data_IF_954985453743
#
_entry.id   IF_954985453743
#
_cell.length_a   1.000
_cell.length_b   1.000
_cell.length_c   1.000
_cell.angle_alpha   90.00
_cell.angle_beta   90.00
_cell.angle_gamma   90.00
#
_symmetry.space_group_name_H-M   'P 1'
#
loop_
_entity.id
_entity.type
_entity.pdbx_description
1 polymer ?
#
# COMPACT_ATOMS: atom_id res chain seq x y z
N UNK A 1 -27.69 -52.84 10.06
CA UNK A 1 -27.86 -52.63 8.20
C UNK A 1 -27.30 -51.84 7.89
N UNK A 2 -26.97 -51.64 6.93
CA UNK A 2 -25.29 -50.89 6.45
C UNK A 2 -25.63 -49.77 5.51
N UNK A 3 -24.69 -48.95 4.77
CA UNK A 3 -23.21 -48.31 5.32
C UNK A 3 -23.27 -46.90 5.54
N UNK A 4 -22.00 -46.81 6.29
CA UNK A 4 -21.00 -45.60 5.97
C UNK A 4 -20.36 -45.61 4.78
N UNK A 5 -19.82 -44.25 4.39
CA UNK A 5 -18.91 -43.71 3.26
C UNK A 5 -19.16 -42.74 2.93
N UNK A 6 -17.29 -41.77 2.78
CA UNK A 6 -17.33 -40.26 2.56
C UNK A 6 -17.68 -38.99 3.03
N UNK A 7 -16.87 -39.01 3.80
CA UNK A 7 -16.37 -37.31 4.28
C UNK A 7 -15.13 -37.74 4.88
N UNK A 8 -14.05 -37.96 4.25
CA UNK A 8 -12.60 -37.63 4.17
C UNK A 8 -11.98 -37.53 3.22
N UNK A 9 -11.81 -35.59 2.49
CA UNK A 9 -10.82 -35.45 2.13
C UNK A 9 -10.14 -33.97 2.01
N UNK A 10 -9.16 -33.34 2.55
CA UNK A 10 -8.48 -32.32 2.23
C UNK A 10 -8.49 -31.71 3.50
N UNK A 11 -7.77 -32.76 4.15
CA UNK A 11 -6.92 -32.12 5.47
C UNK A 11 -5.67 -32.25 5.65
N UNK A 12 -4.82 -32.61 4.65
CA UNK A 12 -3.21 -33.28 5.07
C UNK A 12 -2.40 -32.32 4.43
N UNK A 13 -1.56 -31.26 4.33
CA UNK A 13 -0.24 -30.76 3.72
C UNK A 13 0.45 -31.13 5.10
N UNK A 14 1.50 -31.77 5.14
CA UNK A 14 2.62 -32.55 5.89
C UNK A 14 4.01 -30.98 5.78
N UNK A 15 4.10 -30.97 7.14
CA UNK A 15 5.24 -29.98 7.42
C UNK A 15 6.15 -31.39 7.25
N UNK A 16 7.41 -31.10 6.24
CA UNK A 16 8.80 -32.04 6.23
C UNK A 16 9.25 -31.81 4.99
N UNK A 17 10.51 -31.31 4.34
CA UNK A 17 10.95 -31.27 3.44
C UNK A 17 12.62 -30.35 3.62
N UNK A 18 13.12 -30.74 4.58
CA UNK A 18 14.49 -30.16 4.62
C UNK A 18 15.09 -31.71 4.26
N UNK A 19 15.92 -31.48 3.17
CA UNK A 19 17.66 -31.75 2.95
C UNK A 19 17.86 -31.73 1.24
N UNK A 20 18.97 -30.77 0.97
CA UNK A 20 20.35 -30.71 -0.18
C UNK A 20 19.77 -31.02 -1.67
N UNK A 21 20.95 -30.22 -2.10
CA UNK A 21 20.64 -29.92 -3.52
C UNK A 21 21.10 -30.77 -4.60
N UNK A 22 20.47 -30.85 -6.01
CA UNK A 22 21.39 -31.64 -7.20
C UNK A 22 21.08 -30.38 -8.32
N UNK A 23 22.36 -30.44 -8.39
CA UNK A 23 23.07 -29.32 -9.52
C UNK A 23 23.04 -30.32 -11.04
N UNK A 24 22.47 -29.81 -11.67
CA UNK A 24 22.54 -30.17 -13.49
C UNK A 24 22.07 -28.77 -14.24
N UNK A 25 22.99 -28.76 -15.52
CA UNK A 25 23.18 -27.57 -15.72
C UNK A 25 22.17 -27.02 -17.10
N UNK A 26 22.54 -25.86 -17.14
CA UNK A 26 21.35 -24.97 -18.34
C UNK A 26 21.60 -25.23 -19.52
N UNK A 27 20.63 -25.48 -20.62
CA UNK A 27 20.83 -25.46 -22.18
C UNK A 27 19.50 -24.30 -22.89
N UNK A 28 19.72 -23.40 -23.65
CA UNK A 28 18.94 -22.75 -24.24
C UNK A 28 18.73 -23.55 -25.38
N UNK A 29 17.89 -23.48 -26.65
CA UNK A 29 17.47 -23.53 -27.81
C UNK A 29 16.79 -22.54 -28.38
N UNK A 30 16.97 -21.65 -28.55
CA UNK A 30 16.91 -20.97 -29.67
C UNK A 30 16.96 -21.44 -31.04
N UNK A 31 15.44 -21.70 -31.47
CA UNK A 31 15.84 -21.90 -33.14
C UNK A 31 15.43 -21.21 -34.25
N UNK A 32 15.40 -19.92 -35.28
CA UNK A 32 15.64 -19.50 -35.80
C UNK A 32 15.07 -20.06 -36.92
N UNK A 33 14.63 -20.83 -37.88
CA UNK A 33 14.50 -20.63 -39.15
C UNK A 33 13.17 -20.80 -39.61
N UNK A 34 12.70 -19.97 -41.21
CA UNK A 34 12.05 -19.83 -41.56
C UNK A 34 11.63 -20.89 -42.71
N UNK A 35 10.58 -21.36 -42.63
CA UNK A 35 10.02 -22.41 -44.01
C UNK A 35 9.27 -21.66 -44.86
N UNK A 36 9.99 -21.15 -46.24
CA UNK A 36 9.70 -20.74 -47.41
C UNK A 36 8.90 -21.63 -47.97
N UNK A 37 7.62 -21.46 -48.70
CA UNK A 37 7.08 -22.29 -49.48
C UNK A 37 7.59 -22.88 -50.64
N UNK A 38 6.96 -24.41 -50.94
CA UNK A 38 6.51 -24.30 -51.89
C UNK A 38 5.99 -26.55 -51.64
N UNK A 39 4.38 -26.45 -52.60
CA UNK A 39 4.48 -28.21 -53.05
C UNK A 39 2.42 -28.09 -53.06
N UNK A 40 2.16 -27.71 -54.70
CA UNK A 40 1.47 -27.64 -55.85
C UNK A 40 0.24 -28.68 -55.17
N UNK A 41 -1.00 -28.70 -55.90
CA UNK A 41 -1.81 -29.67 -55.47
C UNK A 41 -1.95 -30.69 -56.72
N UNK A 42 -1.41 -31.59 -55.58
CA UNK A 42 -1.73 -33.03 -56.23
C UNK A 42 -3.39 -34.10 -56.92
N UNK A 43 -3.64 -34.05 -57.96
CA UNK A 43 -4.53 -34.96 -58.70
C UNK A 43 -5.65 -35.80 -57.64
N UNK A 44 -6.68 -35.40 -58.18
CA UNK A 44 -7.97 -36.24 -57.76
C UNK A 44 -7.27 -37.66 -58.22
N UNK A 45 -7.31 -38.49 -57.42
CA UNK A 45 -7.05 -40.69 -57.61
C UNK A 45 -8.38 -40.97 -57.31
N UNK A 46 -9.42 -41.75 -57.58
CA UNK A 46 -11.09 -42.10 -57.87
C UNK A 46 -10.50 -42.97 -56.31
N UNK A 47 -11.62 -42.82 -55.75
CA UNK A 47 -11.99 -43.90 -53.97
C UNK A 47 -12.25 -44.78 -54.76
N UNK A 48 -11.79 -46.29 -54.65
CA UNK A 48 -11.88 -47.84 -54.55
C UNK A 48 -13.69 -47.19 -53.26
N UNK A 49 -14.48 -48.32 -53.92
CA UNK A 49 -15.91 -48.68 -52.56
C UNK A 49 -15.31 -49.15 -51.74
N UNK A 50 -15.74 -48.78 -50.57
CA UNK A 50 -14.89 -49.64 -49.16
C UNK A 50 -15.50 -51.16 -49.29
N UNK A 51 -14.65 -52.01 -49.06
CA UNK A 51 -15.01 -53.45 -48.81
C UNK A 51 -16.03 -53.90 -47.68
N UNK A 52 -17.27 -54.14 -48.11
CA UNK A 52 -18.28 -54.91 -46.70
C UNK A 52 -17.44 -55.88 -45.96
N UNK A 53 -17.23 -55.62 -44.55
CA UNK A 53 -17.01 -56.54 -44.38
C UNK A 53 -16.30 -56.45 -42.70
N UNK A 54 -15.67 -55.67 -42.50
CA UNK A 54 -14.67 -55.07 -41.43
C UNK A 54 -14.52 -54.28 -40.30
N UNK A 55 -16.21 -54.59 -39.66
CA UNK A 55 -16.40 -53.93 -38.21
C UNK A 55 -15.13 -54.11 -37.03
N UNK A 56 -14.17 -53.30 -37.56
CA UNK A 56 -13.42 -53.24 -36.27
C UNK A 56 -14.00 -52.00 -35.81
N UNK A 57 -14.73 -52.38 -34.31
CA UNK A 57 -15.19 -50.50 -33.60
C UNK A 57 -13.86 -49.78 -33.18
N UNK A 58 -13.11 -49.09 -34.19
CA UNK A 58 -12.33 -48.33 -33.29
C UNK A 58 -13.46 -47.23 -32.49
N UNK A 59 -12.97 -47.90 -31.13
CA UNK A 59 -13.79 -46.62 -29.58
C UNK A 59 -12.25 -45.60 -29.65
N UNK A 60 -11.64 -44.78 -30.32
CA UNK A 60 -11.20 -43.51 -30.41
C UNK A 60 -12.25 -43.12 -29.92
N UNK A 61 -12.38 -42.72 -28.65
CA UNK A 61 -13.10 -42.00 -27.47
C UNK A 61 -13.44 -40.42 -27.99
N UNK A 62 -14.17 -41.07 -28.03
CA UNK A 62 -14.65 -39.41 -29.32
C UNK A 62 -14.33 -38.38 -28.71
N UNK A 63 -13.58 -37.52 -28.81
CA UNK A 63 -13.83 -35.84 -27.79
C UNK A 63 -15.17 -35.62 -28.11
N UNK A 64 -15.53 -35.99 -26.67
CA UNK A 64 -16.94 -35.94 -26.19
C UNK A 64 -17.43 -34.06 -26.58
N UNK A 65 -18.02 -33.86 -27.55
CA UNK A 65 -18.66 -32.88 -27.94
C UNK A 65 -18.90 -31.94 -27.14
N UNK A 66 -18.21 -30.71 -26.61
CA UNK A 66 -18.21 -30.07 -25.72
C UNK A 66 -18.96 -30.00 -25.05
N UNK A 67 -19.34 -30.87 -24.23
CA UNK A 67 -20.64 -31.00 -23.11
C UNK A 67 -20.29 -30.29 -21.77
N UNK A 68 -21.50 -29.00 -21.92
CA UNK A 68 -21.23 -27.93 -20.35
C UNK A 68 -20.92 -26.85 -21.07
N UNK A 69 -21.72 -25.80 -20.86
CA UNK A 69 -21.91 -24.40 -20.49
C UNK A 69 -21.17 -24.34 -19.60
N UNK A 70 -19.66 -24.17 -20.15
CA UNK A 70 -18.71 -23.78 -18.93
C UNK A 70 -19.34 -22.61 -18.64
N UNK A 71 -19.63 -22.25 -18.02
CA UNK A 71 -20.66 -21.01 -16.96
C UNK A 71 -19.89 -19.76 -17.25
N UNK A 72 -20.64 -18.72 -17.05
CA UNK A 72 -20.16 -17.45 -17.49
C UNK A 72 -18.77 -17.07 -16.96
N UNK A 73 -17.93 -16.51 -18.17
CA UNK A 73 -16.64 -16.07 -17.72
C UNK A 73 -16.72 -15.23 -16.81
N UNK A 74 -15.48 -14.97 -15.74
CA UNK A 74 -15.76 -13.35 -15.17
C UNK A 74 -15.35 -12.32 -16.07
N UNK A 75 -15.58 -11.33 -15.66
CA UNK A 75 -15.34 -10.24 -16.48
C UNK A 75 -14.09 -10.10 -16.28
N UNK A 76 -13.97 -8.11 -17.23
CA UNK A 76 -12.41 -8.18 -17.27
C UNK A 76 -12.04 -7.26 -16.26
N UNK A 77 -10.95 -7.47 -15.07
CA UNK A 77 -10.95 -6.96 -14.31
C UNK A 77 -11.47 -7.49 -13.24
N UNK A 78 -12.33 -8.23 -12.77
CA UNK A 78 -13.37 -8.58 -12.01
C UNK A 78 -12.35 -9.34 -11.03
N UNK A 79 -11.17 -10.22 -11.49
CA UNK A 79 -10.48 -10.95 -10.38
C UNK A 79 -9.02 -10.37 -9.81
N UNK A 80 -9.18 -9.32 -10.38
CA UNK A 80 -8.47 -7.99 -9.95
C UNK A 80 -8.81 -7.66 -8.70
N UNK A 81 -10.27 -7.50 -8.87
CA UNK A 81 -11.65 -6.03 -8.05
C UNK A 81 -12.23 -7.11 -6.68
N UNK A 82 -12.35 -8.81 -6.99
CA UNK A 82 -12.17 -9.63 -5.76
C UNK A 82 -11.11 -9.52 -5.07
N UNK A 83 -9.64 -9.45 -5.28
CA UNK A 83 -8.52 -9.74 -4.42
C UNK A 83 -8.17 -8.12 -4.09
N UNK A 84 -8.31 -7.25 -4.94
CA UNK A 84 -8.20 -5.90 -3.67
C UNK A 84 -9.64 -5.45 -3.20
N UNK A 85 -10.73 -6.23 -2.87
CA UNK A 85 -11.72 -5.85 -2.19
C UNK A 85 -11.80 -5.70 -1.05
N UNK A 86 -11.47 -4.23 -0.27
CA UNK A 86 -11.43 -4.64 1.39
C UNK A 86 -13.12 -4.46 1.67
N UNK A 87 -13.44 -5.59 2.96
CA UNK A 87 -14.62 -5.82 3.68
C UNK A 87 -14.55 -4.83 5.07
N UNK A 88 -15.16 -3.75 4.87
CA UNK A 88 -15.47 -2.63 6.54
C UNK A 88 -16.27 -3.18 7.52
N UNK A 89 -17.26 -3.69 7.53
CA UNK A 89 -18.73 -4.25 8.42
C UNK A 89 -18.64 -5.89 8.28
N UNK A 90 -18.73 -6.08 8.82
CA UNK A 90 -19.74 -7.67 9.49
C UNK A 90 -20.70 -7.48 10.43
N UNK A 91 -21.71 -7.57 10.15
CA UNK A 91 -23.25 -7.99 10.61
C UNK A 91 -23.20 -8.91 11.45
N UNK A 92 -22.46 -9.86 11.65
CA UNK A 92 -22.49 -10.92 12.31
C UNK A 92 -21.95 -11.08 13.73
N UNK A 93 -20.71 -9.80 14.06
CA UNK A 93 -19.59 -9.86 14.81
C UNK A 93 -20.98 -8.78 15.85
N UNK A 94 -20.72 -8.98 17.06
CA UNK A 94 -20.71 -8.01 18.33
C UNK A 94 -20.67 -6.39 17.89
N UNK A 95 -21.56 -5.84 18.77
CA UNK A 95 -21.60 -4.34 18.65
C UNK A 95 -21.05 -4.18 19.98
N UNK A 96 -19.26 -3.59 19.87
CA UNK A 96 -19.19 -3.31 21.31
C UNK A 96 -19.58 -2.20 21.97
N UNK A 97 -20.28 -2.05 22.69
CA UNK A 97 -20.79 -0.71 23.85
C UNK A 97 -19.94 -0.28 24.67
N UNK A 98 -18.71 -0.80 24.67
CA UNK A 98 -17.58 0.12 25.38
C UNK A 98 -16.88 1.29 24.39
N UNK A 99 -16.86 0.74 23.29
CA UNK A 99 -15.83 1.69 22.19
C UNK A 99 -16.42 2.98 21.84
N UNK A 100 -16.04 3.77 22.15
CA UNK A 100 -15.75 5.20 21.71
C UNK A 100 -15.09 6.19 20.16
N UNK A 101 -15.68 6.86 20.19
CA UNK A 101 -15.12 7.35 18.37
C UNK A 101 -14.34 7.88 18.46
N UNK A 102 -13.33 8.29 17.20
CA UNK A 102 -12.73 9.14 17.43
C UNK A 102 -13.35 10.54 16.34
N UNK A 103 -12.93 11.59 17.53
CA UNK A 103 -13.23 13.04 17.48
C UNK A 103 -12.77 14.26 16.67
N UNK A 104 -12.56 15.27 16.54
CA UNK A 104 -11.85 16.58 16.33
C UNK A 104 -11.13 16.40 17.56
N UNK A 105 -11.63 16.67 18.75
CA UNK A 105 -10.84 17.15 20.19
C UNK A 105 -10.37 16.46 20.07
N UNK A 106 -10.88 14.75 20.44
CA UNK A 106 -10.03 13.43 21.06
C UNK A 106 -8.99 13.01 20.33
N UNK A 107 -9.21 13.59 19.02
CA UNK A 107 -7.94 12.68 18.33
C UNK A 107 -6.24 12.93 18.64
N UNK A 108 -6.23 13.85 19.43
CA UNK A 108 -4.58 13.93 19.42
C UNK A 108 -4.62 14.19 20.77
N UNK A 109 -5.96 13.70 21.97
CA UNK A 109 -5.55 13.31 23.40
C UNK A 109 -4.79 12.30 23.63
N UNK A 110 -3.63 11.88 24.86
CA UNK A 110 -2.76 11.45 24.61
C UNK A 110 -3.60 9.94 25.87
N UNK A 111 -4.41 10.67 26.71
CA UNK A 111 -5.02 9.87 27.53
C UNK A 111 -6.07 8.70 26.77
N UNK A 112 -5.91 8.60 25.27
CA UNK A 112 -6.18 7.21 24.51
C UNK A 112 -4.98 6.51 24.44
N UNK A 113 -4.10 6.45 24.75
CA UNK A 113 -3.27 5.26 25.39
C UNK A 113 -3.30 4.23 25.57
N UNK A 114 -3.37 2.91 24.95
CA UNK A 114 -3.89 1.77 24.83
C UNK A 114 -5.46 1.42 25.08
N UNK A 115 -5.89 2.43 24.58
CA UNK A 115 -7.79 2.41 24.00
C UNK A 115 -7.73 2.02 22.78
N UNK A 116 -8.95 1.22 22.46
CA UNK A 116 -9.59 0.87 20.78
C UNK A 116 -10.34 2.04 20.86
N UNK A 117 -10.13 2.54 19.43
CA UNK A 117 -11.52 3.44 19.42
C UNK A 117 -11.72 3.29 17.97
N UNK A 118 -12.94 3.90 17.87
CA UNK A 118 -14.02 3.72 16.56
C UNK A 118 -13.40 4.34 15.72
N UNK A 119 -13.17 3.79 14.05
CA UNK A 119 -13.61 5.40 13.38
C UNK A 119 -14.54 5.89 12.94
N UNK A 120 -14.77 7.07 12.63
CA UNK A 120 -16.33 7.78 12.80
C UNK A 120 -16.25 7.77 10.84
N UNK A 121 -17.90 7.66 10.14
CA UNK A 121 -18.12 6.99 9.27
C UNK A 121 -17.60 7.54 8.13
N UNK A 122 -17.72 8.89 7.68
CA UNK A 122 -17.05 9.96 7.08
C UNK A 122 -15.55 10.10 6.79
N UNK A 123 -14.72 9.51 8.03
CA UNK A 123 -13.26 9.30 8.05
C UNK A 123 -13.24 7.82 7.83
N UNK A 124 -13.79 7.24 7.31
CA UNK A 124 -14.10 5.81 7.22
C UNK A 124 -14.52 5.66 5.59
N UNK A 125 -14.82 6.64 5.33
CA UNK A 125 -15.38 6.91 3.69
C UNK A 125 -14.24 7.61 2.70
N UNK A 126 -13.62 8.59 3.72
CA UNK A 126 -12.36 9.41 3.36
C UNK A 126 -11.02 8.10 3.10
N UNK A 127 -11.17 7.58 4.11
CA UNK A 127 -10.18 6.75 4.06
C UNK A 127 -9.89 5.36 3.11
N UNK A 128 -11.08 4.93 2.87
CA UNK A 128 -11.61 4.21 2.05
C UNK A 128 -11.51 4.88 0.38
N UNK A 129 -11.42 5.76 0.01
CA UNK A 129 -11.42 6.73 -1.32
C UNK A 129 -9.80 6.80 -1.46
N UNK A 130 -8.78 7.37 -0.40
CA UNK A 130 -7.94 7.09 -0.64
C UNK A 130 -6.84 5.36 -0.72
N UNK A 131 -7.64 4.59 -0.88
CA UNK A 131 -7.10 2.91 -0.24
C UNK A 131 -6.31 2.77 0.81
N UNK A 132 -6.72 3.96 1.83
CA UNK A 132 -5.71 3.45 3.27
C UNK A 132 -5.75 2.49 3.61
N UNK A 133 -6.97 1.72 3.87
CA UNK A 133 -7.04 0.06 4.10
C UNK A 133 -6.64 -0.71 3.12
N UNK A 134 -6.03 -2.26 3.86
CA UNK A 134 -5.38 -2.94 2.93
C UNK A 134 -5.90 -4.38 3.11
N UNK A 135 -5.86 -5.15 2.41
CA UNK A 135 -6.48 -6.30 2.12
C UNK A 135 -6.08 -7.70 3.14
N UNK A 136 -4.54 -7.60 3.94
CA UNK A 136 -4.16 -8.00 4.18
C UNK A 136 -4.53 -7.65 6.14
N UNK A 137 -5.47 -6.90 6.12
CA UNK A 137 -5.90 -6.36 7.84
C UNK A 137 -7.12 -6.75 7.73
N UNK A 138 -7.56 -7.24 9.25
CA UNK A 138 -8.55 -8.19 9.62
C UNK A 138 -9.88 -7.13 9.82
N UNK A 139 -10.32 -6.67 9.11
CA UNK A 139 -11.30 -5.46 9.18
C UNK A 139 -12.41 -6.14 9.15
N UNK A 140 -12.89 -7.23 8.19
CA UNK A 140 -13.52 -7.96 7.82
C UNK A 140 -14.35 -8.62 9.37
N UNK A 141 -13.56 -8.78 10.69
CA UNK A 141 -13.66 -9.50 11.45
C UNK A 141 -14.92 -8.63 12.30
N UNK A 142 -15.06 -6.97 11.65
CA UNK A 142 -15.47 -6.39 13.09
C UNK A 142 -16.93 -5.76 12.86
N UNK A 143 -17.25 -5.60 13.42
CA UNK A 143 -18.76 -4.50 12.56
C UNK A 143 -18.53 -3.26 12.46
N UNK A 144 -17.53 -2.37 12.99
CA UNK A 144 -16.92 -0.90 12.47
C UNK A 144 -15.55 -1.29 12.34
N UNK A 145 -14.59 -0.54 11.82
CA UNK A 145 -12.94 0.07 11.72
C UNK A 145 -12.85 0.57 12.80
N UNK A 146 -11.96 -0.01 13.72
CA UNK A 146 -11.84 0.15 14.95
C UNK A 146 -10.26 0.40 15.30
N UNK A 147 -9.37 1.16 15.66
CA UNK A 147 -7.78 1.33 15.73
C UNK A 147 -7.45 1.27 17.23
N UNK A 148 -6.17 0.85 17.57
CA UNK A 148 -5.51 0.84 19.03
C UNK A 148 -4.70 1.91 18.77
N UNK A 149 -5.17 2.68 19.92
CA UNK A 149 -4.14 3.85 20.31
C UNK A 149 -3.06 3.58 20.73
N UNK A 150 -1.84 3.36 20.17
CA UNK A 150 -0.35 2.93 20.88
C UNK A 150 0.33 3.74 21.05
N UNK A 151 1.55 3.71 22.23
CA UNK A 151 2.44 4.91 21.93
C UNK A 151 2.93 5.57 20.79
N UNK A 152 3.25 4.43 19.88
CA UNK A 152 3.52 5.31 18.59
C UNK A 152 2.39 5.80 17.75
N UNK A 153 1.34 6.34 18.33
CA UNK A 153 -0.28 6.51 17.74
C UNK A 153 -0.24 8.23 18.56
N UNK A 154 -0.02 7.81 19.62
CA UNK A 154 0.49 8.83 20.81
C UNK A 154 1.40 9.83 20.03
N UNK A 155 2.38 9.09 19.95
CA UNK A 155 3.64 10.15 19.30
C UNK A 155 3.49 10.66 18.28
N UNK A 156 2.90 10.36 17.20
CA UNK A 156 2.33 10.58 16.08
C UNK A 156 1.44 12.46 16.44
N UNK A 157 0.54 12.11 17.45
CA UNK A 157 -0.59 12.62 17.67
C UNK A 157 0.13 13.83 18.16
N UNK A 158 1.21 13.86 18.96
CA UNK A 158 1.80 14.94 19.09
C UNK A 158 2.81 15.84 18.62
N UNK A 159 3.37 14.88 17.02
CA UNK A 159 3.97 15.46 16.38
C UNK A 159 2.64 16.26 15.14
N UNK A 160 1.29 15.49 15.27
CA UNK A 160 0.23 16.84 14.82
C UNK A 160 -0.16 18.24 15.71
N UNK A 161 0.31 17.91 16.77
CA UNK A 161 -0.32 19.14 17.67
C UNK A 161 1.27 20.59 17.53
N UNK A 162 2.28 19.81 17.09
CA UNK A 162 3.40 20.80 17.41
C UNK A 162 3.28 21.13 15.82
N UNK A 163 3.18 20.48 14.48
CA UNK A 163 2.81 20.85 13.58
C UNK A 163 1.50 21.94 13.08
N UNK A 164 0.42 22.03 13.64
CA UNK A 164 -0.37 23.07 14.17
C UNK A 164 0.56 24.05 14.80
N UNK A 165 0.84 24.09 15.88
CA UNK A 165 1.25 25.23 16.37
C UNK A 165 2.52 25.94 16.06
N UNK A 166 3.41 25.18 15.15
CA UNK A 166 4.87 25.72 14.70
C UNK A 166 4.73 25.97 13.42
N UNK A 167 3.64 25.84 12.60
CA UNK A 167 3.48 25.67 11.12
C UNK A 167 5.05 25.03 10.52
N UNK A 168 5.28 24.38 11.41
CA UNK A 168 6.39 23.49 10.54
C UNK A 168 6.24 22.17 10.16
N UNK A 169 7.01 21.77 8.65
CA UNK A 169 6.93 20.37 7.77
C UNK A 169 7.65 19.08 9.07
N UNK A 170 7.12 18.81 9.61
CA UNK A 170 7.67 17.60 10.61
C UNK A 170 7.67 16.45 9.07
N UNK A 171 8.60 15.40 9.91
CA UNK A 171 9.07 13.94 8.62
C UNK A 171 9.53 13.57 9.20
N UNK A 172 8.43 11.82 8.74
CA UNK A 172 8.70 10.56 9.63
C UNK A 172 9.03 9.92 8.90
N UNK A 173 9.44 8.43 8.97
CA UNK A 173 9.54 7.58 8.36
C UNK A 173 8.77 6.54 9.59
N UNK A 174 8.40 5.49 9.08
CA UNK A 174 7.59 4.42 10.07
C UNK A 174 8.66 3.03 9.48
N UNK A 175 9.44 2.64 10.71
CA UNK A 175 9.87 1.21 10.39
C UNK A 175 9.78 0.49 11.49
N UNK A 176 10.27 -0.78 11.65
CA UNK A 176 9.71 -1.92 12.07
C UNK A 176 9.33 -2.99 11.56
N UNK A 177 9.24 -4.63 12.24
CA UNK A 177 9.28 -5.88 11.67
C UNK A 177 7.76 -6.08 10.65
N UNK A 178 7.75 -7.06 10.13
CA UNK A 178 6.66 -7.48 9.49
C UNK A 178 5.19 -7.85 10.12
N UNK A 179 4.26 -7.50 10.30
CA UNK A 179 3.06 -7.34 10.43
C UNK A 179 3.22 -6.39 12.01
N UNK A 180 3.80 -5.73 11.98
CA UNK A 180 3.94 -4.69 13.64
C UNK A 180 2.95 -4.00 13.77
N UNK A 181 2.66 -2.90 12.22
CA UNK A 181 1.12 -2.63 12.34
C UNK A 181 1.96 -0.83 11.79
N UNK A 182 2.70 -1.08 10.69
CA UNK A 182 3.33 0.26 9.61
C UNK A 182 1.68 1.32 9.36
N UNK A 183 1.90 0.25 7.98
CA UNK A 183 0.19 0.83 7.71
C UNK A 183 -1.03 0.93 8.22
N UNK A 184 -0.72 0.28 9.59
CA UNK A 184 -2.04 0.72 10.12
C UNK A 184 -1.93 2.35 11.00
N UNK A 185 -0.72 2.52 11.30
CA UNK A 185 -0.16 3.54 11.89
C UNK A 185 -0.29 4.84 11.09
N UNK A 186 0.14 4.51 9.39
CA UNK A 186 -0.40 5.62 8.70
C UNK A 186 -1.45 6.26 8.36
N UNK A 187 -2.35 4.72 8.62
CA UNK A 187 -3.91 4.84 8.31
C UNK A 187 -4.49 5.95 9.15
N UNK A 188 -3.64 5.26 10.78
CA UNK A 188 -4.42 6.71 11.96
C UNK A 188 -4.09 7.97 11.44
N UNK A 189 -2.32 8.26 11.35
CA UNK A 189 -2.26 9.81 10.98
C UNK A 189 -2.73 10.66 9.61
N UNK A 190 -3.01 9.35 8.97
CA UNK A 190 -4.33 9.86 7.97
C UNK A 190 -5.75 10.02 8.38
N UNK A 191 -6.25 9.18 9.21
CA UNK A 191 -7.23 9.63 9.98
C UNK A 191 -7.52 11.26 10.68
N UNK A 192 -6.21 11.01 11.58
CA UNK A 192 -6.08 12.68 12.34
C UNK A 192 -5.98 13.62 11.27
N UNK A 193 -5.60 13.54 10.32
CA UNK A 193 -5.29 14.52 9.78
C UNK A 193 -6.51 14.97 8.49
N UNK A 194 -7.78 14.01 8.59
CA UNK A 194 -9.01 14.31 7.73
C UNK A 194 -10.05 15.01 9.25
N UNK A 195 -9.35 14.06 10.51
CA UNK A 195 -10.74 14.69 11.26
C UNK A 195 -10.08 16.03 11.92
N UNK A 196 -8.94 16.71 11.80
CA UNK A 196 -8.60 17.90 11.84
C UNK A 196 -8.84 18.97 10.62
N UNK A 197 -9.79 18.53 9.78
CA UNK A 197 -9.70 19.13 8.53
C UNK A 197 -8.37 19.83 7.92
N UNK A 198 -7.21 18.96 7.97
CA UNK A 198 -6.02 19.02 7.40
C UNK A 198 -6.78 18.39 5.70
N UNK A 199 -5.36 18.71 4.57
CA UNK A 199 -5.70 18.57 3.60
C UNK A 199 -4.52 17.37 3.32
N UNK A 200 -5.73 15.63 3.33
CA UNK A 200 -4.43 14.47 2.95
C UNK A 200 -4.42 13.79 1.72
N UNK A 201 -3.52 13.51 1.52
CA UNK A 201 -3.11 13.06 0.17
C UNK A 201 -2.24 12.01 0.53
N UNK A 202 -2.78 10.59 0.14
CA UNK A 202 -2.02 9.48 0.15
C UNK A 202 -1.44 8.77 -1.14
N UNK A 203 -0.26 8.68 -1.06
CA UNK A 203 0.54 7.25 -1.91
C UNK A 203 0.20 5.82 -1.50
N UNK A 204 -0.59 5.32 -1.81
CA UNK A 204 -1.45 3.62 -1.18
C UNK A 204 -0.47 2.61 -1.58
N UNK A 205 0.29 2.45 -2.68
CA UNK A 205 1.25 1.84 -2.34
C UNK A 205 2.59 1.97 -3.96
N UNK A 206 3.27 2.31 -3.27
CA UNK A 206 5.04 2.72 -3.90
C UNK A 206 4.97 1.62 -4.89
N UNK A 207 5.10 0.74 -4.50
CA UNK A 207 5.11 -0.47 -5.78
C UNK A 207 4.57 -0.24 -7.20
N UNK A 208 2.89 0.44 -6.92
CA UNK A 208 2.14 0.20 -8.29
C UNK A 208 2.77 1.51 -8.87
N UNK A 209 3.46 2.54 -8.26
CA UNK A 209 4.57 3.87 -9.14
C UNK A 209 5.26 3.23 -9.77
N UNK A 210 6.28 2.41 -9.30
CA UNK A 210 7.66 2.03 -10.04
C UNK A 210 7.56 0.40 -10.94
N UNK A 211 6.59 -0.47 -10.79
CA UNK A 211 6.75 -1.14 -11.30
C UNK A 211 6.05 -1.75 -12.66
N UNK A 212 6.49 -0.73 -13.36
CA UNK A 212 6.55 -0.48 -15.63
C UNK A 212 5.06 -1.23 -15.45
N UNK A 213 3.45 -0.55 -15.00
CA UNK A 213 2.93 -0.71 -15.59
C UNK A 213 1.74 0.07 -15.57
N UNK A 214 2.23 0.99 -15.42
CA UNK A 214 1.37 2.00 -15.66
C UNK A 214 2.10 3.11 -16.88
N UNK A 215 1.28 3.78 -17.63
CA UNK A 215 2.02 4.66 -19.00
C UNK A 215 2.77 5.95 -18.20
N UNK A 216 3.68 5.88 -18.97
CA UNK A 216 4.67 7.23 -18.58
C UNK A 216 5.11 7.96 -19.46
N UNK A 217 5.19 9.25 -19.33
CA UNK A 217 6.05 10.21 -20.74
C UNK A 217 7.43 11.13 -20.01
N UNK A 218 8.10 10.99 -20.66
CA UNK A 218 8.93 12.32 -20.90
C UNK A 218 8.44 13.53 -19.97
N UNK A 219 8.67 14.87 -19.47
CA UNK A 219 8.11 15.91 -19.11
C UNK A 219 9.24 16.64 -19.94
N UNK A 220 8.80 17.59 -20.94
CA UNK A 220 9.73 18.03 -21.62
C UNK A 220 10.49 19.58 -21.12
N UNK A 221 11.72 19.79 -20.72
CA UNK A 221 12.19 20.90 -20.26
C UNK A 221 12.81 20.85 -19.06
N UNK A 222 12.54 19.60 -18.49
CA UNK A 222 13.04 19.16 -16.92
C UNK A 222 14.60 18.43 -16.95
N UNK A 223 15.23 19.72 -16.26
CA UNK A 223 16.57 19.12 -15.88
C UNK A 223 16.69 18.51 -14.24
N UNK A 224 17.23 17.05 -14.02
CA UNK A 224 17.15 16.32 -14.61
C UNK A 224 15.92 15.67 -15.61
N UNK A 225 16.21 15.03 -16.51
CA UNK A 225 14.90 14.28 -17.39
C UNK A 225 14.25 13.71 -16.52
N UNK A 226 12.87 13.91 -16.06
CA UNK A 226 11.85 13.08 -15.51
C UNK A 226 10.71 13.11 -16.23
N UNK A 227 9.57 12.17 -15.91
CA UNK A 227 9.29 11.39 -16.27
C UNK A 227 7.48 11.67 -15.49
N UNK A 228 6.68 11.51 -16.41
CA UNK A 228 5.36 12.01 -15.52
C UNK A 228 4.33 10.67 -16.13
N UNK A 229 3.37 10.39 -15.54
CA UNK A 229 2.21 9.18 -14.95
C UNK A 229 1.03 9.27 -14.51
N UNK A 230 0.65 9.89 -16.37
CA UNK A 230 -0.57 10.39 -16.24
C UNK A 230 -1.70 9.97 -16.02
N UNK A 231 -1.56 8.76 -16.38
CA UNK A 231 -3.23 7.62 -15.73
C UNK A 231 -3.00 7.46 -14.42
N UNK A 232 -1.90 7.13 -13.45
CA UNK A 232 -1.64 7.06 -12.13
C UNK A 232 -2.40 8.94 -11.17
N UNK A 233 -1.48 9.77 -11.94
CA UNK A 233 -1.65 10.90 -11.77
C UNK A 233 -3.73 11.70 -11.99
N UNK A 234 -4.14 10.60 -12.82
CA UNK A 234 -5.73 11.44 -12.73
C UNK A 234 -6.26 10.33 -11.68
N UNK A 235 -5.98 9.35 -11.62
CA UNK A 235 -6.70 8.51 -10.42
C UNK A 235 -6.30 8.91 -9.21
N UNK A 236 -4.82 9.65 -8.93
CA UNK A 236 -4.87 9.80 -7.71
C UNK A 236 -5.61 11.12 -6.99
N UNK A 237 -5.58 12.37 -8.55
CA UNK A 237 -6.78 13.36 -8.86
C UNK A 237 -7.70 13.13 -8.06
N UNK A 238 -8.60 12.19 -8.82
CA UNK A 238 -9.86 11.38 -8.21
C UNK A 238 -10.07 11.02 -6.90
N UNK A 239 -9.08 10.74 -6.31
CA UNK A 239 -8.52 9.83 -4.46
C UNK A 239 -8.82 11.17 -3.77
N UNK A 240 -8.20 12.31 -4.21
CA UNK A 240 -7.77 13.30 -3.54
C UNK A 240 -9.35 14.21 -3.12
N UNK A 241 -10.03 14.46 -4.70
CA UNK A 241 -11.17 15.07 -4.55
C UNK A 241 -12.21 14.31 -3.76
N UNK A 242 -12.50 13.33 -4.10
CA UNK A 242 -13.43 12.36 -2.82
C UNK A 242 -12.69 12.20 -1.28
N UNK A 243 -11.66 11.98 -0.99
CA UNK A 243 -11.45 12.16 0.27
C UNK A 243 -11.48 13.79 0.87
N UNK A 244 -10.95 14.98 -0.27
CA UNK A 244 -11.35 16.31 0.22
C UNK A 244 -12.30 17.24 0.29
N UNK A 245 -13.00 16.64 -0.82
CA UNK A 245 -14.43 17.29 -1.32
C UNK A 245 -14.86 18.54 0.01
N UNK A 246 -15.21 18.71 0.56
CA UNK A 246 -15.51 20.07 1.01
C UNK A 246 -14.87 20.89 1.19
N UNK A 247 -13.74 20.67 1.41
CA UNK A 247 -12.68 21.92 1.23
C UNK A 247 -12.46 22.11 -0.14
N UNK A 248 -12.62 20.99 -1.06
CA UNK A 248 -12.45 21.81 -2.86
C UNK A 248 -13.63 22.09 -3.01
N UNK A 249 -14.26 22.49 -2.80
CA UNK A 249 -15.79 22.87 -3.35
C UNK A 249 -15.45 24.42 -2.91
N UNK A 250 -15.31 24.31 -1.20
CA UNK A 250 -15.36 26.11 -0.67
C UNK A 250 -13.83 26.74 -1.23
N UNK A 251 -12.96 26.04 -1.58
CA UNK A 251 -12.17 27.40 -2.27
C UNK A 251 -11.87 27.30 -3.52
N UNK A 252 -11.83 28.65 -3.86
CA UNK A 252 -11.73 29.78 -4.90
C UNK A 252 -10.33 29.61 -5.35
N UNK A 253 -9.44 29.35 -6.65
CA UNK A 253 -8.42 29.65 -7.48
C UNK A 253 -8.09 30.70 -6.90
N UNK A 254 -7.00 30.65 -7.07
CA UNK A 254 -6.06 32.14 -6.45
C UNK A 254 -5.24 33.12 -7.79
N UNK A 255 -4.33 32.05 -8.48
CA UNK A 255 -3.97 32.09 -9.07
C UNK A 255 -4.17 31.68 -10.89
N UNK A 256 -3.92 31.90 -12.19
CA UNK A 256 -4.05 32.04 -12.66
C UNK A 256 -3.59 31.12 -13.45
N UNK A 257 -3.58 29.63 -14.14
CA UNK A 257 -2.51 28.47 -14.29
C UNK A 257 -2.30 28.37 -16.02
N UNK A 258 -1.85 28.48 -16.55
CA UNK A 258 -1.78 28.16 -17.73
C UNK A 258 -2.02 25.96 -18.23
N UNK A 259 -3.33 26.04 -18.26
CA UNK A 259 -3.39 24.76 -18.79
C UNK A 259 -4.18 24.16 -19.83
N UNK A 260 -3.37 23.30 -20.76
CA UNK A 260 -4.45 22.74 -21.51
C UNK A 260 -5.62 23.16 -22.60
N UNK A 261 -6.53 22.69 -20.78
CA UNK A 261 -8.37 23.38 -21.22
C UNK A 261 -8.00 24.72 -20.47
N UNK A 262 -8.31 25.79 -20.37
CA UNK A 262 -8.92 26.70 -19.80
C UNK A 262 -9.78 26.92 -19.42
N UNK A 263 -10.21 27.27 -18.01
CA UNK A 263 -10.61 27.15 -16.96
C UNK A 263 -11.55 28.63 -16.72
N UNK A 264 -13.14 28.50 -16.25
CA UNK A 264 -13.90 30.01 -16.21
C UNK A 264 -12.68 30.54 -15.12
N UNK A 265 -13.11 31.97 -15.38
CA UNK A 265 -13.23 32.59 -14.49
C UNK A 265 -13.33 32.64 -12.99
N UNK A 266 -12.79 32.36 -11.93
CA UNK A 266 -13.21 31.94 -10.72
C UNK A 266 -13.39 30.96 -10.05
N UNK A 267 -13.17 30.01 -11.18
CA UNK A 267 -13.33 29.00 -10.97
C UNK A 267 -12.63 28.02 -9.46
N UNK A 268 -13.48 26.86 -8.96
CA UNK A 268 -13.38 26.61 -7.46
C UNK A 268 -11.86 25.05 -7.87
N UNK A 269 -11.42 25.02 -6.74
CA UNK A 269 -10.56 23.65 -6.47
C UNK A 269 -10.91 22.71 -7.32
N UNK A 270 -12.24 22.13 -7.45
CA UNK A 270 -12.71 21.15 -7.24
C UNK A 270 -12.91 20.97 -8.76
N UNK A 271 -13.40 22.06 -9.53
CA UNK A 271 -12.79 22.32 -10.92
C UNK A 271 -11.77 22.10 -11.71
N UNK A 272 -10.90 22.51 -11.00
CA UNK A 272 -9.49 22.08 -11.60
C UNK A 272 -9.05 20.33 -11.32
N UNK A 273 -9.25 19.88 -10.17
CA UNK A 273 -9.10 18.39 -9.85
C UNK A 273 -9.76 18.18 -10.91
N UNK A 274 -11.18 17.89 -11.13
CA UNK A 274 -11.98 17.43 -12.66
C UNK A 274 -11.46 17.43 -13.73
N UNK A 275 -10.69 18.60 -13.52
CA UNK A 275 -10.43 18.30 -15.66
C UNK A 275 -9.54 17.47 -15.95
N UNK A 276 -8.37 17.45 -14.26
CA UNK A 276 -7.21 16.95 -14.31
C UNK A 276 -8.01 14.95 -14.05
N UNK A 277 -8.72 14.85 -13.77
CA UNK A 277 -9.43 13.46 -13.53
C UNK A 277 -9.82 13.19 -15.06
N UNK A 278 -10.40 14.23 -15.95
CA UNK A 278 -11.07 13.67 -17.04
C UNK A 278 -10.08 13.72 -18.33
N UNK A 279 -8.91 14.44 -18.00
CA UNK A 279 -8.19 14.60 -19.49
C UNK A 279 -6.69 13.94 -18.77
N UNK A 280 -6.01 12.76 -18.95
CA UNK A 280 -5.04 12.32 -18.00
C UNK A 280 -3.70 12.94 -18.55
N UNK A 281 -3.69 12.77 -19.92
CA UNK A 281 -2.75 14.07 -20.26
C UNK A 281 -2.35 15.26 -19.47
N UNK A 282 -3.41 16.58 -18.93
CA UNK A 282 -2.48 17.37 -18.26
C UNK A 282 -2.96 17.38 -16.56
N UNK A 283 -3.09 15.77 -16.51
CA UNK A 283 -3.04 15.66 -14.60
C UNK A 283 -2.17 16.35 -13.95
N UNK A 284 -0.96 16.02 -15.00
CA UNK A 284 0.36 16.42 -14.14
C UNK A 284 0.29 17.83 -13.85
N UNK A 285 0.57 18.57 -14.94
CA UNK A 285 0.01 20.23 -14.63
C UNK A 285 -1.11 21.00 -13.38
N UNK A 286 -2.23 19.78 -13.87
CA UNK A 286 -3.29 19.92 -12.83
C UNK A 286 -2.36 19.58 -11.40
N UNK A 287 -2.39 18.66 -11.23
CA UNK A 287 -1.65 18.24 -9.52
C UNK A 287 -0.51 19.32 -9.45
N UNK A 288 0.26 19.77 -10.04
CA UNK A 288 0.91 21.14 -9.96
C UNK A 288 0.49 21.82 -9.65
N UNK A 289 -0.48 22.55 -10.31
CA UNK A 289 -1.62 23.83 -10.08
C UNK A 289 -2.13 23.19 -8.79
N UNK A 290 -2.52 22.21 -8.49
CA UNK A 290 -3.07 22.34 -7.22
C UNK A 290 -2.84 22.04 -5.80
N UNK A 291 -0.55 22.12 -6.21
CA UNK A 291 -0.21 22.15 -5.22
C UNK A 291 0.38 23.44 -4.84
N UNK A 292 0.70 24.42 -5.69
CA UNK A 292 0.57 25.68 -5.74
C UNK A 292 -0.17 26.18 -5.10
N UNK A 293 -1.60 25.57 -5.26
CA UNK A 293 -3.04 26.56 -4.57
C UNK A 293 -2.44 25.93 -3.05
N UNK A 294 -2.35 24.50 -2.88
CA UNK A 294 -2.93 24.09 -1.35
C UNK A 294 -1.25 24.72 -1.00
N UNK A 295 -0.32 25.28 -1.37
CA UNK A 295 1.11 26.14 -1.01
C UNK A 295 1.12 28.11 -0.88
N UNK A 296 -0.54 28.34 -0.93
CA UNK A 296 -0.75 29.69 -0.56
C UNK A 296 -0.52 29.78 0.78
N UNK A 297 -0.72 30.90 1.02
CA UNK A 297 -0.54 31.63 2.77
C UNK A 297 -2.07 31.30 2.81
N UNK A 298 -2.80 30.60 4.30
CA UNK A 298 -4.04 30.91 4.81
C UNK A 298 -4.79 29.39 4.62
N UNK A 299 -4.01 28.31 4.00
CA UNK A 299 -4.43 27.42 3.32
C UNK A 299 -4.31 25.89 4.77
N UNK A 300 -5.01 25.11 5.01
CA UNK A 300 -4.81 24.28 5.94
C UNK A 300 -3.60 22.91 5.76
N UNK A 301 -2.74 22.92 6.92
CA UNK A 301 -1.76 22.15 6.76
C UNK A 301 -2.05 20.56 5.75
N UNK A 302 -0.88 20.37 5.56
CA UNK A 302 -1.02 19.01 4.70
C UNK A 302 -0.32 17.18 5.72
N UNK A 303 -1.12 16.50 4.95
CA UNK A 303 -0.34 15.29 5.64
C UNK A 303 -0.38 14.63 3.75
N UNK A 304 1.00 14.70 3.76
CA UNK A 304 1.45 13.85 2.77
C UNK A 304 1.74 12.44 3.04
N UNK A 305 1.54 11.31 2.74
CA UNK A 305 1.74 9.75 2.96
C UNK A 305 1.99 9.27 1.73
N UNK A 306 3.31 8.03 2.11
CA UNK A 306 3.57 7.52 1.35
C UNK A 306 3.29 5.53 2.17
N UNK A 307 2.99 4.60 1.66
CA UNK A 307 2.92 3.43 2.27
C UNK A 307 4.21 2.30 0.84
N UNK A 308 5.01 1.45 1.99
CA UNK A 308 5.96 0.89 1.04
C UNK A 308 7.07 1.34 0.48
N UNK A 309 7.79 2.67 1.11
CA UNK A 309 8.82 3.56 1.10
C UNK A 309 9.75 2.68 0.24
N UNK A 310 10.28 1.30 0.32
CA UNK A 310 11.41 0.56 0.02
C UNK A 310 11.33 0.32 -1.55
N UNK A 311 10.41 0.58 -2.38
CA UNK A 311 10.00 0.63 -3.57
C UNK A 311 10.63 1.59 -4.16
N UNK A 312 10.52 3.07 -4.07
CA UNK A 312 11.54 3.84 -4.20
C UNK A 312 12.41 4.23 -4.47
N UNK A 313 13.28 4.05 -3.27
CA UNK A 313 14.71 3.68 -2.92
C UNK A 313 15.60 2.92 -3.82
N UNK A 314 15.22 2.96 -5.16
CA UNK A 314 15.74 1.86 -6.02
C UNK A 314 15.41 2.35 -7.61
N UNK A 315 16.62 1.99 -8.65
CA UNK A 315 15.86 2.03 -10.20
C UNK A 315 14.36 1.52 -10.12
N UNK A 316 13.63 1.98 -10.71
CA UNK A 316 12.73 1.58 -11.39
C UNK A 316 12.63 -0.14 -12.34
N UNK A 317 11.54 -0.15 -12.89
CA UNK A 317 11.09 -0.98 -13.92
C UNK A 317 11.17 -0.41 -15.01
N UNK A 318 10.78 0.99 -15.36
CA UNK A 318 10.32 1.78 -16.48
C UNK A 318 12.00 2.10 -16.84
N UNK A 319 11.34 2.38 -17.99
CA UNK A 319 12.80 2.66 -19.02
C UNK A 319 13.10 3.40 -19.68
N UNK A 320 14.69 4.16 -19.81
CA UNK A 320 14.72 5.97 -20.88
C UNK A 320 14.48 5.28 -22.17
N UNK A 321 14.70 5.89 -22.90
CA UNK A 321 14.56 5.95 -24.55
C UNK A 321 16.56 5.09 -24.45
N UNK A 322 17.42 4.96 -23.64
CA UNK A 322 18.92 4.18 -24.11
C UNK A 322 18.08 2.92 -23.09
N UNK A 323 16.72 2.35 -23.42
CA UNK A 323 17.02 1.15 -22.70
C UNK A 323 17.48 0.78 -21.17
N UNK A 324 17.90 1.76 -20.02
CA UNK A 324 18.31 2.01 -19.16
C UNK A 324 17.24 2.38 -18.25
N UNK A 325 17.47 1.17 -16.75
CA UNK A 325 16.27 1.85 -15.88
C UNK A 325 16.45 3.23 -15.52
N UNK A 326 15.39 3.88 -15.54
CA UNK A 326 15.05 4.88 -15.00
C UNK A 326 14.81 4.90 -13.32
N UNK A 327 15.89 5.91 -12.63
CA UNK A 327 16.07 5.72 -10.82
C UNK A 327 14.22 6.14 -11.04
N UNK A 328 13.76 5.65 -9.59
CA UNK A 328 12.49 6.01 -9.28
C UNK A 328 12.45 7.36 -8.73
N UNK A 329 13.47 8.39 -8.18
CA UNK A 329 13.37 9.52 -7.78
C UNK A 329 13.40 10.18 -9.45
N UNK A 330 13.90 9.95 -10.46
CA UNK A 330 12.97 10.57 -11.33
C UNK A 330 12.14 10.32 -12.03
N UNK A 331 10.83 9.73 -11.36
CA UNK A 331 9.34 9.87 -11.75
C UNK A 331 8.87 11.18 -11.18
N UNK A 332 8.54 11.72 -11.58
CA UNK A 332 7.75 12.92 -11.05
C UNK A 332 7.04 13.05 -9.84
N UNK A 333 5.86 12.21 -9.54
CA UNK A 333 5.14 11.87 -8.07
C UNK A 333 6.02 11.27 -7.02
N UNK A 334 6.94 10.77 -7.52
CA UNK A 334 8.42 9.88 -6.23
C UNK A 334 9.15 11.26 -6.02
N UNK A 335 9.53 11.92 -7.03
CA UNK A 335 10.70 13.30 -6.77
C UNK A 335 9.84 14.47 -6.18
N UNK A 336 8.48 14.54 -6.01
CA UNK A 336 7.76 15.54 -5.34
C UNK A 336 7.61 15.15 -4.20
N UNK A 337 7.17 13.64 -3.86
CA UNK A 337 7.43 12.93 -2.27
C UNK A 337 8.69 13.48 -1.65
N UNK A 338 9.72 12.86 -2.87
CA UNK A 338 10.97 13.04 -1.76
C UNK A 338 11.51 13.90 -1.72
N UNK A 339 11.12 15.26 -2.35
CA UNK A 339 11.73 16.82 -2.21
C UNK A 339 10.88 17.52 -0.63
N UNK A 340 10.35 16.37 -0.32
CA UNK A 340 9.28 16.98 1.11
C UNK A 340 9.89 16.14 1.80
N UNK A 341 10.07 14.89 1.83
CA UNK A 341 10.57 13.97 2.64
C UNK A 341 12.40 14.50 3.15
N UNK A 342 13.33 14.84 2.29
CA UNK A 342 14.27 15.23 1.98
C UNK A 342 14.40 16.76 2.74
N UNK A 343 13.52 17.41 2.52
CA UNK A 343 13.15 18.74 3.19
C UNK A 343 13.91 19.83 2.48
N UNK A 344 13.59 19.46 0.92
CA UNK A 344 14.32 20.59 -0.17
C UNK A 344 12.98 21.02 -0.17
N UNK A 345 11.88 21.06 -0.68
CA UNK A 345 10.85 21.66 -0.63
C UNK A 345 9.87 21.93 0.85
N UNK A 346 10.23 23.01 1.16
CA UNK A 346 9.02 23.30 2.91
C UNK A 346 7.53 22.91 2.62
N UNK A 347 6.57 23.18 3.53
CA UNK A 347 5.38 22.94 3.78
C UNK A 347 5.06 24.55 4.15
N UNK A 348 4.72 25.58 3.38
CA UNK A 348 4.70 26.93 4.34
C UNK A 348 3.73 26.99 5.13
N UNK A 349 2.00 26.34 5.14
CA UNK A 349 1.29 26.26 5.82
C UNK A 349 1.44 25.31 7.18
N UNK A 350 2.99 24.68 7.15
CA UNK A 350 2.84 23.38 8.11
C UNK A 350 2.06 21.88 7.43
N UNK A 351 3.17 21.04 7.89
CA UNK A 351 2.27 19.61 7.80
C UNK A 351 3.24 18.27 7.87
N UNK A 352 2.59 16.96 7.88
CA UNK A 352 3.18 16.25 8.18
C UNK A 352 3.66 15.21 6.99
N UNK A 353 4.80 14.83 6.39
CA UNK A 353 5.13 13.85 5.49
C UNK A 353 6.06 12.52 6.16
N UNK A 354 4.95 11.30 6.23
CA UNK A 354 5.02 10.11 6.74
C UNK A 354 5.28 9.06 5.28
N UNK A 355 6.48 8.56 5.50
CA UNK A 355 6.72 7.35 4.90
C UNK A 355 6.93 5.61 5.31
N UNK A 356 6.12 4.80 4.91
CA UNK A 356 5.98 3.76 5.95
C UNK A 356 6.91 2.80 5.12
N UNK A 357 7.44 1.96 5.32
CA UNK A 357 8.30 0.83 5.27
C UNK A 357 7.38 -0.44 5.39
N UNK A 358 7.88 -1.60 4.11
CA UNK A 358 7.26 -2.42 4.27
C UNK A 358 8.38 -3.65 4.39
N UNK A 359 7.71 -4.86 5.22
CA UNK A 359 8.48 -6.12 4.83
C UNK A 359 7.90 -7.68 4.22
N UNK A 360 6.65 -6.98 4.20
CA UNK A 360 6.30 -8.67 3.55
C UNK A 360 6.30 -8.85 2.01
N UNK A 361 6.50 -7.72 1.25
CA UNK A 361 6.91 -7.80 -0.28
C UNK A 361 7.84 -6.04 -0.85
N UNK A 362 9.11 -6.24 0.35
CA UNK A 362 9.93 -5.33 -0.32
C UNK A 362 11.12 -5.71 -0.40
N UNK A 363 11.52 -4.93 -1.60
CA UNK A 363 12.77 -5.47 -2.26
C UNK A 363 13.68 -4.70 -1.09
N UNK A 364 15.22 -5.14 -1.22
CA UNK A 364 16.29 -4.96 -0.15
C UNK A 364 16.84 -3.61 -0.90
N UNK A 365 17.16 -2.70 0.13
CA UNK A 365 17.22 -1.51 -0.62
C UNK A 365 18.70 -1.06 0.54
N UNK A 366 19.91 -1.46 0.60
CA UNK A 366 20.94 -1.12 1.49
C UNK A 366 21.10 0.13 2.03
N UNK A 367 21.29 0.78 1.37
CA UNK A 367 21.53 2.80 1.55
C UNK A 367 19.97 3.04 2.58
N UNK A 368 18.60 2.60 2.43
CA UNK A 368 17.56 2.74 3.12
C UNK A 368 17.88 2.08 4.51
N UNK A 369 17.99 1.03 4.42
CA UNK A 369 18.09 -0.17 5.70
C UNK A 369 18.97 0.41 6.56
N UNK A 370 20.05 0.98 6.23
CA UNK A 370 21.29 1.34 6.87
C UNK A 370 21.01 2.64 7.58
N UNK A 371 20.66 3.88 6.55
CA UNK A 371 20.20 4.80 7.05
C UNK A 371 19.31 5.21 8.21
N UNK A 372 17.85 3.93 8.37
CA UNK A 372 17.09 3.84 8.91
C UNK A 372 18.22 3.15 10.46
N UNK A 373 18.50 2.08 10.28
CA UNK A 373 19.95 1.77 11.29
C UNK A 373 20.52 2.73 12.08
N UNK A 374 20.93 3.94 11.32
CA UNK A 374 21.79 4.97 12.06
C UNK A 374 21.07 5.25 12.36
N UNK A 375 19.46 5.82 12.08
CA UNK A 375 18.81 6.90 13.06
C UNK A 375 18.58 6.00 14.08
N UNK A 376 17.98 4.54 14.51
CA UNK A 376 17.19 4.08 15.58
C UNK A 376 18.51 3.69 15.95
N UNK A 377 19.58 3.58 15.65
CA UNK A 377 20.87 2.95 16.93
C UNK A 377 21.30 4.33 17.33
N UNK A 378 20.97 5.68 17.07
CA UNK A 378 20.98 7.31 17.74
C UNK A 378 19.84 7.42 18.67
N UNK A 379 18.81 6.57 18.32
CA UNK A 379 18.04 6.95 19.75
C UNK A 379 17.47 6.13 20.82
N UNK A 380 18.59 4.81 20.67
CA UNK A 380 18.74 3.60 21.45
C UNK A 380 20.27 3.76 22.26
N UNK A 381 21.23 3.47 21.31
CA UNK A 381 22.24 3.82 21.77
C UNK A 381 23.35 4.97 20.99
N UNK A 382 23.84 5.74 21.34
CA UNK A 382 24.19 6.76 20.33
C UNK A 382 25.98 6.24 20.40
N UNK A 383 26.67 5.94 21.30
CA UNK A 383 28.05 5.21 21.68
C UNK A 383 28.53 3.88 19.97
N UNK A 384 27.38 3.41 19.33
CA UNK A 384 27.39 1.84 18.70
C UNK A 384 26.90 2.70 17.36
N UNK A 385 27.05 3.72 17.02
CA UNK A 385 26.94 3.78 15.12
C UNK A 385 27.07 2.95 14.16
N UNK A 386 26.34 2.03 13.68
CA UNK A 386 26.69 1.71 12.60
C UNK A 386 27.63 2.20 11.07
N UNK A 387 28.12 1.78 10.87
CA UNK A 387 29.33 2.12 9.36
C UNK A 387 28.55 1.50 8.65
N UNK A 388 28.69 2.44 7.30
CA UNK A 388 28.46 1.57 5.93
C UNK A 388 29.57 0.78 5.37
N UNK A 389 28.88 -0.33 5.18
CA UNK A 389 29.40 -1.70 4.20
C UNK A 389 30.35 -1.20 3.22
N UNK A 390 31.48 -1.34 2.93
CA UNK A 390 32.22 -0.68 1.57
C UNK A 390 31.70 -1.65 0.37
N UNK A 391 31.20 -2.67 0.26
CA UNK A 391 30.81 -4.11 -0.55
C UNK A 391 29.36 -3.97 -0.96
N UNK A 392 28.73 -3.87 -0.19
CA UNK A 392 27.31 -3.27 -0.45
C UNK A 392 26.87 -1.91 -1.09
N UNK A 393 25.95 -2.36 -2.56
CA UNK A 393 26.33 -1.32 -3.44
C UNK A 393 25.26 0.05 -2.87
N UNK A 394 25.78 0.78 -2.84
CA UNK A 394 25.77 2.56 -2.60
C UNK A 394 25.01 3.35 -3.45
N UNK A 395 23.75 3.33 -3.02
CA UNK A 395 22.72 4.26 -3.91
C UNK A 395 23.17 5.86 -3.02
N UNK A 396 23.94 6.91 -4.17
CA UNK A 396 23.98 7.99 -3.36
C UNK A 396 23.19 9.09 -3.43
N UNK A 397 21.90 8.87 -4.26
CA UNK A 397 20.98 9.66 -4.41
C UNK A 397 19.73 9.02 -3.57
N UNK A 398 19.90 7.90 -2.79
CA UNK A 398 19.05 7.60 -1.80
C UNK A 398 19.54 8.74 -0.44
N UNK A 399 21.01 8.10 0.01
CA UNK A 399 21.81 8.26 0.92
C UNK A 399 21.50 10.18 1.05
N UNK A 400 21.66 10.59 -0.18
CA UNK A 400 21.55 11.95 -0.22
C UNK A 400 20.43 12.64 0.50
N UNK A 401 19.30 12.12 -0.08
CA UNK A 401 17.99 12.22 0.04
C UNK A 401 17.46 12.02 1.59
N UNK A 402 18.16 11.35 2.09
CA UNK A 402 17.99 10.89 3.71
C UNK A 402 19.08 11.67 4.70
N UNK A 403 19.70 12.36 4.28
CA UNK A 403 21.20 13.00 4.93
C UNK A 403 20.49 13.46 5.92
N UNK A 404 19.41 13.33 6.18
CA UNK A 404 18.94 14.82 7.09
C UNK A 404 18.68 13.81 8.56
N UNK A 405 18.39 12.24 8.23
CA UNK A 405 18.29 10.93 8.90
C UNK A 405 19.35 10.61 9.50
N UNK A 406 20.72 11.07 8.85
CA UNK A 406 21.86 10.70 9.22
C UNK A 406 23.01 11.84 10.15
N UNK A 407 22.05 12.88 9.84
CA UNK A 407 22.64 14.15 10.49
C UNK A 407 21.94 14.29 11.59
N UNK A 408 22.53 14.89 12.76
CA UNK A 408 22.12 15.39 14.17
C UNK A 408 20.84 16.70 13.64
N UNK A 409 20.51 16.48 12.61
CA UNK A 409 19.34 17.36 12.06
C UNK A 409 17.45 16.88 12.43
N UNK A 410 17.48 17.92 13.59
CA UNK A 410 15.66 17.45 13.90
C UNK A 410 14.60 17.00 12.82
N UNK A 411 14.95 17.11 11.86
CA UNK A 411 13.82 17.94 10.50
C UNK A 411 13.67 16.30 10.21
N UNK A 412 14.26 15.39 10.14
CA UNK A 412 13.85 13.82 10.04
C UNK A 412 14.04 12.91 10.57
N UNK A 413 13.18 12.10 11.05
CA UNK A 413 13.19 10.69 12.49
C UNK A 413 12.35 9.71 12.37
N UNK A 414 12.71 8.89 12.59
CA UNK A 414 12.17 7.38 12.22
C UNK A 414 11.75 7.00 13.66
N UNK A 415 10.16 6.60 13.38
CA UNK A 415 9.34 6.10 14.22
C UNK A 415 9.27 4.59 14.67
N UNK A 416 9.85 3.36 15.33
CA UNK A 416 10.42 2.39 15.20
C UNK A 416 8.67 1.99 16.15
N UNK A 417 7.72 1.34 14.97
CA UNK A 417 6.66 0.38 15.48
C UNK A 417 7.14 -0.93 15.98
N UNK A 418 7.36 -1.13 17.18
CA UNK A 418 7.56 -1.91 17.83
C UNK A 418 6.12 -3.33 18.28
N UNK A 419 6.28 -4.53 19.11
CA UNK A 419 5.36 -5.22 19.62
C UNK A 419 4.53 -4.03 20.75
N UNK A 420 3.58 -4.55 20.87
CA UNK A 420 2.17 -4.22 21.62
C UNK A 420 2.74 -4.03 23.23
N UNK A 421 2.50 -3.39 24.31
CA UNK A 421 2.95 -3.76 25.63
C UNK A 421 1.87 -4.70 25.83
N UNK A 422 2.10 -5.27 26.81
CA UNK A 422 1.18 -6.48 27.68
C UNK A 422 -0.08 -5.67 27.99
N UNK A 423 -0.24 -4.28 28.44
CA UNK A 423 -1.68 -3.57 28.50
C UNK A 423 -2.63 -3.14 27.13
N UNK A 424 -1.87 -2.62 26.30
CA UNK A 424 -1.89 -2.62 24.82
C UNK A 424 -2.48 -4.17 24.64
N UNK A 425 -2.06 -5.01 24.46
CA UNK A 425 -2.57 -6.21 24.10
C UNK A 425 -3.75 -6.88 24.92
N UNK A 426 -3.81 -6.75 26.42
CA UNK A 426 -4.98 -7.25 26.81
C UNK A 426 -6.45 -6.16 26.41
N UNK A 427 -6.14 -4.66 25.93
CA UNK A 427 -7.44 -3.99 25.94
C UNK A 427 -7.38 -4.36 24.16
N UNK A 428 -6.44 -4.62 23.69
CA UNK A 428 -7.32 -5.40 22.12
C UNK A 428 -8.30 -6.98 21.79
N UNK A 429 -7.44 -7.45 23.14
CA UNK A 429 -7.79 -8.88 22.86
C UNK A 429 -9.41 -8.53 23.98
N UNK A 430 -9.64 -7.67 24.93
CA UNK A 430 -10.88 -7.35 24.97
C UNK A 430 -11.42 -7.01 24.47
N UNK A 431 -11.33 -6.62 23.43
CA UNK A 431 -12.03 -6.03 22.28
C UNK A 431 -12.63 -7.10 21.18
N UNK A 432 -11.70 -7.79 21.15
CA UNK A 432 -12.02 -9.46 20.66
C UNK A 432 -12.77 -9.98 21.09
N UNK A 433 -13.09 -10.26 22.64
CA UNK A 433 -14.17 -11.14 23.06
C UNK A 433 -15.39 -10.29 23.01
N UNK A 434 -15.33 -8.93 23.45
CA UNK A 434 -15.77 -8.44 23.39
C UNK A 434 -16.93 -8.19 21.92
N UNK A 435 -16.19 -8.31 20.90
CA UNK A 435 -16.51 -8.62 19.50
C UNK A 435 -16.73 -10.05 18.85
N UNK A 436 -17.06 -10.82 20.26
CA UNK A 436 -17.35 -12.23 20.03
C UNK A 436 -16.77 -13.36 19.34
N UNK A 437 -15.16 -12.72 18.84
CA UNK A 437 -14.58 -13.73 18.26
C UNK A 437 -13.50 -14.09 19.04
N UNK A 438 -12.92 -13.74 19.81
CA UNK A 438 -12.69 -14.79 21.11
C UNK A 438 -13.02 -15.41 22.37
N UNK A 439 -13.44 -16.46 22.35
CA UNK A 439 -14.79 -17.28 23.31
C UNK A 439 -13.47 -17.65 24.52
N UNK A 440 -12.85 -16.81 25.45
CA UNK A 440 -11.82 -17.25 26.31
C UNK A 440 -12.37 -16.48 27.16
N UNK A 441 -11.86 -16.55 28.64
CA UNK A 441 -12.10 -15.27 29.56
C UNK A 441 -10.43 -14.50 29.03
N UNK A 442 -10.48 -12.85 29.15
CA UNK A 442 -9.29 -12.44 28.82
C UNK A 442 -8.40 -12.57 30.17
N UNK A 443 -7.51 -13.42 31.07
CA UNK A 443 -6.95 -13.60 32.21
C UNK A 443 -5.37 -12.94 31.92
N UNK A 444 -4.84 -12.51 33.09
CA UNK A 444 -3.52 -11.84 32.93
C UNK A 444 -2.61 -13.35 32.32
N UNK A 445 -2.91 -14.83 32.58
CA UNK A 445 -2.16 -15.88 31.88
C UNK A 445 -2.53 -15.93 30.38
N UNK A 446 -3.75 -15.68 30.12
CA UNK A 446 -3.79 -15.70 28.33
C UNK A 446 -3.11 -14.53 27.61
N UNK A 447 -3.53 -13.59 28.29
CA UNK A 447 -2.73 -12.72 27.43
C UNK A 447 -1.24 -12.79 27.39
N UNK A 448 -0.70 -13.11 28.98
CA UNK A 448 0.79 -13.44 28.47
C UNK A 448 1.09 -14.59 27.49
N UNK A 449 0.34 -15.67 27.61
CA UNK A 449 0.50 -16.60 26.62
C UNK A 449 0.52 -16.01 25.34
N UNK A 450 -0.67 -15.35 25.05
CA UNK A 450 -0.99 -15.20 23.33
C UNK A 450 -0.01 -14.31 22.82
N UNK A 451 0.40 -13.16 24.27
CA UNK A 451 1.08 -12.27 23.75
C UNK A 451 2.81 -12.78 23.47
N UNK A 452 3.23 -13.93 24.05
CA UNK A 452 4.29 -14.62 23.89
C UNK A 452 4.16 -15.24 22.88
N UNK A 453 3.49 -15.94 22.60
CA UNK A 453 2.87 -16.44 21.03
C UNK A 453 3.19 -15.37 19.96
N UNK A 454 2.48 -14.36 20.30
CA UNK A 454 2.99 -13.42 18.97
C UNK A 454 4.45 -13.06 18.83
N UNK A 455 5.38 -13.57 19.17
CA UNK A 455 6.97 -12.48 19.55
C UNK A 455 6.58 -11.41 20.10
N UNK A 456 6.38 -11.06 21.39
CA UNK A 456 6.91 -9.82 22.69
C UNK A 456 5.59 -8.96 21.85
N UNK A 457 4.14 -9.29 21.57
CA UNK A 457 3.29 -8.87 21.39
C UNK A 457 3.33 -8.11 19.95
N UNK A 458 3.67 -8.93 18.99
CA UNK A 458 3.75 -8.53 17.12
C UNK A 458 2.50 -8.71 16.73
N UNK A 459 1.76 -7.41 16.89
CA UNK A 459 -0.29 -7.34 16.66
C UNK A 459 -0.75 -8.39 15.43
N UNK A 460 -0.21 -8.19 14.16
CA UNK A 460 -0.27 -8.93 13.20
C UNK A 460 -0.46 -10.76 13.79
N UNK A 461 0.52 -11.37 14.05
CA UNK A 461 1.07 -12.71 14.80
C UNK A 461 -0.27 -12.62 15.94
N UNK A 462 -0.42 -11.60 16.70
CA UNK A 462 -1.23 -11.53 17.63
C UNK A 462 -3.05 -11.81 17.52
N UNK A 463 -3.29 -11.22 16.43
CA UNK A 463 -4.16 -11.50 15.21
C UNK A 463 -4.89 -12.64 14.93
N UNK A 464 -3.63 -13.49 14.59
CA UNK A 464 -3.38 -14.53 14.51
C UNK A 464 -3.61 -15.70 15.21
N UNK A 465 -2.88 -15.51 16.07
CA UNK A 465 -2.82 -16.59 17.61
C UNK A 465 -4.34 -16.72 18.22
N UNK A 466 -5.13 -14.91 18.40
CA UNK A 466 -6.41 -14.64 19.20
C UNK A 466 -7.14 -15.62 18.63
N UNK A 467 -7.58 -14.84 17.08
CA UNK A 467 -8.18 -15.00 16.33
C UNK A 467 -8.60 -16.18 15.22
N UNK A 468 -7.11 -16.22 14.43
CA UNK A 468 -7.51 -16.57 13.02
C UNK A 468 -7.17 -18.22 13.46
N UNK A 469 -6.37 -18.85 14.42
CA UNK A 469 -5.77 -20.31 14.31
C UNK A 469 -7.21 -20.57 15.07
N UNK A 470 -7.21 -22.28 14.29
CA UNK A 470 -8.51 -22.92 14.81
C UNK A 470 -7.26 -23.58 15.67
N UNK A 471 -7.16 -23.53 17.40
CA UNK A 471 -6.38 -24.62 17.90
C UNK A 471 -7.62 -25.48 18.42
#
# INVERSE_FOLDING_TARGET
MPPSICLRSFAQLSIDAAARPAIAPRAAFFSTSSTRYAGGPTKKGMAAAPKKGLKQLNTKKGKKAATGDTGKRPAQGERKAMRKRIILSNDNALEVSSLKDLSKANALEEKNEGLVMGLPVDTVDALRAMEAFKTSQGWSLFRRPAVLMRKEAVQLAKLFKEAESSKKTLRRILSGERMSGKSTLLLQGLAMGHLREWFVINLPEAQDIVNAHTDYAPLPGSEPMQYTQDTYTSNLLQQIQLANGPFLAATKLSKTYDLPVPLSAGASLKELVALGQANPEASWPVFAALWNELSQPGRPPIVLAIDSLSHIMRNSEYLSADVKPIHAHDLTLIRHFMDHLSGAKKLPNGGVVLGATSQSNSPTSPALDFCIQVAEARQTSPDNIPQWEPYKKYDARVVESLKDLVSESKGLDVIKVGGLTKTEARAIMEYYAESGLVRHQVNESFVTEKWSLAGMGNIGELERTAVRLRV
#
